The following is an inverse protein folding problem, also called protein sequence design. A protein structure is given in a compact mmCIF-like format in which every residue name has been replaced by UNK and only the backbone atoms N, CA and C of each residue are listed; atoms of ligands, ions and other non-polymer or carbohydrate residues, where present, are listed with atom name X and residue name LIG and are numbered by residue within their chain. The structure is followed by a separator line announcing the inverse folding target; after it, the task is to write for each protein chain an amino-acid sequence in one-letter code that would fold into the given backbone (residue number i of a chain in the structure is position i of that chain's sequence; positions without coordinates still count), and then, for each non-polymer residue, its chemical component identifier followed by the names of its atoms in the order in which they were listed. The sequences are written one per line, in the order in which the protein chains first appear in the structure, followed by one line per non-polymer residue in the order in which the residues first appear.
data_IF_327829079426
#
_entry.id   IF_327829079426
#
_cell.length_a   1.000
_cell.length_b   1.000
_cell.length_c   1.000
_cell.angle_alpha   90.00
_cell.angle_beta   90.00
_cell.angle_gamma   90.00
#
_symmetry.space_group_name_H-M   'P 1'
#
loop_
_entity.id
_entity.type
_entity.pdbx_description
1 polymer ?
#
# COMPACT_ATOMS: atom_id res chain seq x y z
N UNK A 1 -17.36 -11.10 -1.54
CA UNK A 1 -16.06 -10.42 -1.36
C UNK A 1 -16.36 -8.68 -1.97
N UNK A 2 -16.49 -8.43 -3.37
CA UNK A 2 -16.92 -6.94 -3.45
C UNK A 2 -18.07 -6.74 -2.64
N UNK A 3 -19.16 -7.20 -2.47
CA UNK A 3 -20.41 -6.80 -1.15
C UNK A 3 -19.93 -6.55 -0.07
N UNK A 4 -19.10 -7.30 0.23
CA UNK A 4 -17.99 -6.94 1.71
C UNK A 4 -17.13 -5.78 1.69
N UNK A 5 -16.56 -5.31 0.55
CA UNK A 5 -15.76 -4.34 0.60
C UNK A 5 -14.14 -4.44 0.64
N UNK A 6 -14.43 -5.88 0.24
CA UNK A 6 -13.09 -6.73 0.01
C UNK A 6 -13.06 -6.78 -1.21
N UNK A 7 -12.68 -5.26 -2.05
CA UNK A 7 -12.01 -5.58 -3.67
C UNK A 7 -11.47 -3.87 -3.46
N UNK A 8 -12.61 -2.70 -3.63
CA UNK A 8 -11.94 -1.46 -3.59
C UNK A 8 -12.72 -0.89 -2.39
N UNK A 9 -11.93 0.29 -2.10
CA UNK A 9 -12.35 1.44 -1.03
C UNK A 9 -13.63 1.85 -1.50
N UNK A 10 -14.37 2.01 -0.44
CA UNK A 10 -15.83 2.16 -0.85
C UNK A 10 -15.87 3.49 -1.03
N UNK A 11 -16.56 4.11 -2.19
CA UNK A 11 -16.71 5.62 -2.77
C UNK A 11 -17.28 6.93 -1.63
N UNK A 12 -16.39 7.93 -1.89
CA UNK A 12 -17.37 8.90 -0.62
C UNK A 12 -18.60 9.16 -1.32
N UNK A 13 -19.70 9.17 -0.24
CA UNK A 13 -21.33 9.93 -0.89
C UNK A 13 -20.82 11.46 -1.31
N UNK A 14 -21.78 11.38 -2.45
CA UNK A 14 -22.05 12.45 -2.86
C UNK A 14 -22.58 13.89 -2.41
N UNK A 15 -23.11 13.88 -1.87
CA UNK A 15 -24.07 14.23 -0.73
C UNK A 15 -22.83 15.13 0.48
N UNK A 16 -21.95 13.94 0.77
CA UNK A 16 -21.93 14.76 1.89
C UNK A 16 -20.26 15.52 0.94
N UNK A 17 -19.69 15.11 0.25
CA UNK A 17 -18.15 15.52 -0.65
C UNK A 17 -19.17 17.45 -1.04
N UNK A 18 -20.59 17.30 -1.48
CA UNK A 18 -20.67 18.47 -1.92
C UNK A 18 -20.67 19.60 -0.80
N UNK A 19 -21.55 18.98 0.65
CA UNK A 19 -21.45 19.43 1.52
C UNK A 19 -19.79 20.46 2.09
N UNK A 20 -18.91 19.43 2.47
CA UNK A 20 -17.73 19.69 2.72
C UNK A 20 -16.51 20.41 1.59
N UNK A 21 -17.14 20.47 0.41
CA UNK A 21 -16.03 20.42 -0.93
C UNK A 21 -17.31 21.97 -2.02
N UNK A 22 -18.15 22.87 -1.05
CA UNK A 22 -19.09 23.59 -1.59
C UNK A 22 -18.63 24.05 -3.29
N UNK A 23 -17.48 24.40 -3.69
CA UNK A 23 -16.79 24.97 -4.53
C UNK A 23 -16.76 24.21 -5.69
N UNK A 24 -16.98 22.96 -5.52
CA UNK A 24 -16.69 21.69 -6.87
C UNK A 24 -18.28 22.30 -6.95
N UNK A 25 -18.13 21.79 -8.41
CA UNK A 25 -19.67 21.38 -8.81
C UNK A 25 -19.96 20.15 -8.61
N UNK A 26 -21.53 19.77 -8.34
CA UNK A 26 -21.74 18.40 -8.12
C UNK A 26 -22.02 17.84 -9.19
N UNK A 27 -21.38 17.02 -10.12
CA UNK A 27 -21.33 15.80 -11.77
C UNK A 27 -22.08 15.27 -10.69
N UNK A 28 -22.89 14.51 -10.95
CA UNK A 28 -23.75 13.61 -10.88
C UNK A 28 -23.22 12.23 -11.18
N UNK A 29 -22.53 12.12 -12.29
CA UNK A 29 -21.21 11.04 -13.13
C UNK A 29 -19.66 10.75 -12.78
N UNK A 30 -19.49 11.91 -12.11
CA UNK A 30 -17.91 11.66 -11.52
C UNK A 30 -17.76 11.41 -10.33
N UNK A 31 -16.63 10.80 -9.64
CA UNK A 31 -16.62 10.62 -8.00
C UNK A 31 -16.17 12.09 -7.78
N UNK A 32 -16.36 12.41 -6.07
CA UNK A 32 -15.68 13.16 -5.86
C UNK A 32 -14.13 13.67 -5.55
N UNK A 33 -13.84 14.66 -5.97
CA UNK A 33 -11.84 14.53 -5.74
C UNK A 33 -11.28 15.50 -4.84
N UNK A 34 -10.35 15.27 -4.15
CA UNK A 34 -9.82 16.15 -3.58
C UNK A 34 -9.55 17.78 -4.36
N UNK A 35 -9.13 18.75 -3.32
CA UNK A 35 -8.99 19.58 -4.08
C UNK A 35 -7.28 19.82 -3.94
N UNK A 36 -6.62 19.55 -2.95
CA UNK A 36 -5.40 19.78 -2.96
C UNK A 36 -4.45 18.53 -3.28
N UNK A 37 -3.49 18.80 -4.47
CA UNK A 37 -2.58 17.88 -4.62
C UNK A 37 -1.92 16.38 -4.08
N UNK A 38 -1.75 17.17 -2.74
CA UNK A 38 -1.35 16.09 -1.80
C UNK A 38 -2.51 15.84 -1.19
N UNK A 39 -3.32 16.04 -1.30
CA UNK A 39 -4.47 14.97 -0.59
C UNK A 39 -5.23 13.80 -1.72
N UNK A 40 -4.86 14.71 -2.99
CA UNK A 40 -5.11 13.45 -4.20
C UNK A 40 -4.17 12.44 -4.20
N UNK A 41 -2.59 12.78 -4.63
CA UNK A 41 -1.78 11.91 -4.09
C UNK A 41 -1.88 10.41 -2.99
N UNK A 42 -2.48 11.33 -1.45
CA UNK A 42 -2.60 10.27 -0.35
C UNK A 42 -3.62 9.70 -0.53
N UNK A 43 -4.92 10.18 -1.37
CA UNK A 43 -6.03 9.29 -1.65
C UNK A 43 -5.73 8.38 -2.39
N UNK A 44 -5.08 8.33 -3.69
CA UNK A 44 -4.82 7.14 -4.49
C UNK A 44 -3.65 6.03 -4.05
N UNK A 45 -2.71 7.09 -3.51
CA UNK A 45 -1.99 5.76 -1.90
C UNK A 45 -3.13 5.04 -1.28
N UNK A 46 -4.05 5.64 -0.90
CA UNK A 46 -4.91 4.57 0.29
C UNK A 46 -5.98 3.47 -0.76
N UNK A 47 -6.20 4.31 -1.78
CA UNK A 47 -6.84 3.36 -2.42
C UNK A 47 -5.77 1.89 -3.06
N UNK A 48 -4.30 2.24 -3.42
CA UNK A 48 -3.41 1.27 -3.33
C UNK A 48 -3.02 0.30 -2.92
N UNK A 49 -3.25 0.65 -1.69
CA UNK A 49 -3.05 0.08 -0.02
C UNK A 49 -4.05 -0.75 0.51
N UNK A 50 -5.43 -0.31 0.40
CA UNK A 50 -6.77 -0.95 0.43
C UNK A 50 -6.88 -2.26 -0.75
N UNK A 51 -6.51 -1.85 -1.54
CA UNK A 51 -6.70 -2.66 -2.74
C UNK A 51 -5.55 -4.13 -2.75
N UNK A 52 -4.26 -3.79 -2.36
CA UNK A 52 -3.66 -4.80 -1.84
C UNK A 52 -3.56 -5.56 -0.59
N UNK A 53 -4.21 -4.37 0.31
CA UNK A 53 -4.80 -4.98 1.58
C UNK A 53 -6.17 -6.02 1.66
N UNK A 54 -6.71 -6.05 0.32
CA UNK A 54 -8.06 -6.56 0.21
C UNK A 54 -7.99 -7.53 -0.47
N UNK A 55 -6.47 -7.87 -1.40
CA UNK A 55 -6.36 -8.69 -2.32
C UNK A 55 -6.04 -10.17 -1.11
N UNK A 56 -4.92 -9.55 -0.12
CA UNK A 56 -4.48 -10.21 0.78
C UNK A 56 -5.31 -11.20 1.73
N UNK A 57 -6.92 -10.79 2.25
CA UNK A 57 -8.00 -10.83 3.27
C UNK A 57 -8.48 -12.08 1.87
N UNK A 58 -8.80 -11.59 0.51
CA UNK A 58 -9.32 -12.72 -0.30
C UNK A 58 -8.39 -13.83 -0.51
N UNK A 59 -6.82 -14.04 -0.52
CA UNK A 59 -5.98 -14.95 -0.50
C UNK A 59 -6.43 -15.85 0.51
N UNK A 60 -6.17 -15.32 2.05
CA UNK A 60 -6.87 -15.93 3.02
C UNK A 60 -8.16 -16.57 3.18
N UNK A 61 -9.01 -15.77 2.35
CA UNK A 61 -10.15 -16.16 2.78
C UNK A 61 -10.33 -18.04 1.81
N UNK A 62 -9.69 -17.96 0.78
CA UNK A 62 -9.37 -18.70 -0.04
C UNK A 62 -8.45 -19.87 0.46
N UNK A 63 -7.35 -19.68 1.54
CA UNK A 63 -6.46 -20.64 2.42
C UNK A 63 -7.57 -20.91 3.29
N UNK A 64 -8.19 -20.32 3.67
CA UNK A 64 -9.21 -21.18 4.82
C UNK A 64 -9.64 -22.53 4.40
N UNK A 65 -10.33 -21.97 3.04
CA UNK A 65 -11.32 -22.86 2.48
C UNK A 65 -10.43 -24.14 2.41
N UNK A 66 -9.19 -23.89 1.63
CA UNK A 66 -8.61 -24.96 1.58
C UNK A 66 -7.76 -25.75 2.60
N UNK A 67 -7.23 -25.18 3.27
CA UNK A 67 -6.80 -25.79 4.71
C UNK A 67 -8.07 -26.49 5.66
N UNK A 68 -9.40 -26.04 5.66
CA UNK A 68 -10.77 -27.17 6.16
C UNK A 68 -10.50 -27.98 5.11
N UNK A 69 -10.49 -28.38 3.80
CA UNK A 69 -10.70 -29.14 2.84
C UNK A 69 -9.79 -29.98 2.68
N UNK A 70 -8.16 -29.58 3.44
CA UNK A 70 -6.89 -30.52 3.50
C UNK A 70 -7.52 -31.23 4.80
N UNK A 71 -7.90 -30.97 5.88
CA UNK A 71 -7.90 -31.51 7.20
C UNK A 71 -9.21 -32.50 7.33
N UNK A 72 -10.02 -32.56 6.23
CA UNK A 72 -11.00 -33.46 5.95
C UNK A 72 -10.25 -34.36 5.11
N UNK A 73 -9.60 -34.18 3.65
CA UNK A 73 -8.62 -35.21 3.41
C UNK A 73 -7.54 -35.97 4.70
N UNK A 74 -7.11 -34.97 5.36
CA UNK A 74 -6.27 -36.23 6.41
C UNK A 74 -7.32 -37.16 6.95
N UNK A 75 -8.24 -36.76 7.43
CA UNK A 75 -9.34 -38.16 7.82
C UNK A 75 -9.21 -39.20 6.70
N UNK A 76 -9.85 -38.83 5.73
CA UNK A 76 -9.64 -39.83 4.43
C UNK A 76 -8.30 -40.30 4.42
N UNK A 77 -7.61 -39.87 4.14
CA UNK A 77 -6.09 -40.34 4.64
C UNK A 77 -5.46 -41.56 5.81
N UNK A 78 -6.24 -41.32 6.62
CA UNK A 78 -6.10 -42.00 7.97
C UNK A 78 -6.76 -43.98 8.05
N UNK A 79 -8.05 -43.39 7.03
CA UNK A 79 -9.02 -44.71 6.90
C UNK A 79 -8.50 -44.92 5.47
N UNK A 80 -8.28 -44.51 4.35
CA UNK A 80 -8.19 -45.17 2.79
C UNK A 80 -6.85 -44.57 2.28
N UNK A 81 -5.70 -45.19 2.89
CA UNK A 81 -4.29 -44.28 2.07
C UNK A 81 -3.91 -44.71 0.90
N UNK A 82 -5.21 -44.31 -0.11
CA UNK A 82 -5.08 -44.79 -1.54
C UNK A 82 -4.20 -43.63 -2.09
N UNK A 83 -3.88 -43.71 -3.69
CA UNK A 83 -2.45 -42.90 -3.94
C UNK A 83 -3.40 -41.20 -4.30
N UNK A 84 -4.59 -41.81 -4.95
CA UNK A 84 -5.64 -40.68 -5.14
C UNK A 84 -5.34 -39.53 -4.04
N UNK A 85 -5.94 -40.07 -3.46
CA UNK A 85 -5.48 -38.85 -1.75
C UNK A 85 -4.86 -38.55 -1.29
N UNK A 86 -3.78 -39.20 -1.70
CA UNK A 86 -2.10 -38.29 -1.60
C UNK A 86 -1.79 -37.70 -2.87
N UNK A 87 -1.91 -37.88 -3.86
CA UNK A 87 -1.53 -36.95 -4.61
C UNK A 87 -2.78 -35.72 -4.95
N UNK A 88 -3.94 -35.70 -4.68
CA UNK A 88 -4.82 -34.83 -3.95
C UNK A 88 -4.37 -34.15 -2.86
N UNK A 89 -4.13 -34.55 -1.80
CA UNK A 89 -3.44 -33.61 -0.98
C UNK A 89 -2.22 -32.93 -1.13
N UNK A 90 -1.19 -33.50 -1.74
CA UNK A 90 -0.39 -32.82 -2.54
C UNK A 90 -0.26 -31.76 -3.39
N UNK A 91 -1.80 -31.33 -4.11
CA UNK A 91 -1.87 -30.50 -4.99
C UNK A 91 -2.40 -29.20 -4.27
N UNK A 92 -3.43 -30.04 -2.96
CA UNK A 92 -4.01 -28.84 -1.81
C UNK A 92 -3.17 -28.07 -1.15
N UNK A 93 -1.70 -28.51 -1.39
CA UNK A 93 -0.63 -28.37 -0.51
C UNK A 93 -0.03 -27.50 -0.90
N UNK A 94 0.18 -27.47 -2.22
CA UNK A 94 1.22 -26.65 -3.53
C UNK A 94 -0.18 -25.39 -3.40
N UNK A 95 -1.57 -25.69 -3.48
CA UNK A 95 -2.36 -24.38 -3.62
C UNK A 95 -2.07 -23.67 -2.61
N UNK A 96 -2.74 -24.05 -1.91
CA UNK A 96 -2.15 -23.27 -0.77
C UNK A 96 -0.67 -22.29 -0.10
N UNK A 97 0.26 -23.15 -0.48
CA UNK A 97 1.76 -22.42 -0.24
C UNK A 97 1.52 -21.12 -1.70
N UNK A 98 1.20 -21.73 -2.25
CA UNK A 98 0.95 -20.10 -3.12
C UNK A 98 0.10 -19.57 -3.28
N UNK A 99 -1.35 -19.86 -3.18
CA UNK A 99 -2.31 -18.61 -2.25
C UNK A 99 -1.69 -17.96 -1.06
N UNK A 100 -1.08 -18.95 0.06
CA UNK A 100 -0.29 -17.46 1.23
C UNK A 100 0.50 -16.68 1.25
N UNK A 101 1.75 -17.36 -0.43
CA UNK A 101 2.50 -16.26 -0.85
C UNK A 101 1.88 -15.06 -1.24
N UNK A 102 0.59 -14.93 -1.71
CA UNK A 102 -0.02 -14.30 -2.95
C UNK A 102 -0.55 -13.23 -1.65
N UNK A 103 -0.90 -13.92 -0.53
CA UNK A 103 -1.45 -12.95 0.75
C UNK A 103 -0.32 -12.02 1.17
N UNK A 104 0.90 -13.14 1.06
CA UNK A 104 1.98 -12.15 2.21
C UNK A 104 2.64 -10.99 1.25
N UNK A 105 2.72 -11.40 -0.30
CA UNK A 105 3.02 -10.12 -0.63
C UNK A 105 2.27 -9.06 -1.08
N UNK A 106 0.72 -9.47 -0.94
CA UNK A 106 -0.65 -8.00 -1.15
C UNK A 106 -0.26 -7.16 0.03
N UNK A 107 0.38 -8.32 1.61
CA UNK A 107 0.53 -7.16 2.44
C UNK A 107 1.54 -6.41 2.64
N UNK A 108 2.67 -7.08 2.33
CA UNK A 108 4.00 -6.10 2.14
C UNK A 108 3.64 -5.10 1.02
N UNK A 109 2.91 -5.51 0.23
CA UNK A 109 2.74 -4.32 -0.53
C UNK A 109 1.97 -3.15 -0.05
N UNK A 110 0.97 -3.49 0.60
CA UNK A 110 -0.19 -2.65 1.00
C UNK A 110 0.78 -2.01 2.51
N UNK A 111 1.59 -2.52 3.45
CA UNK A 111 2.65 -1.73 4.11
C UNK A 111 3.82 -1.17 3.72
N UNK A 112 4.04 -1.53 2.32
CA UNK A 112 4.67 -0.52 1.50
C UNK A 112 4.42 0.63 1.03
N UNK A 113 3.16 0.38 0.27
CA UNK A 113 2.46 2.15 0.40
C UNK A 113 2.08 3.04 1.09
N UNK A 114 1.57 2.23 2.40
CA UNK A 114 1.60 3.12 3.73
C UNK A 114 2.87 3.76 3.69
N UNK A 115 4.38 3.54 3.77
CA UNK A 115 5.59 3.61 4.61
C UNK A 115 5.37 5.42 3.45
N UNK A 116 5.47 4.95 2.09
CA UNK A 116 5.13 5.96 0.83
C UNK A 116 4.68 6.85 1.01
N UNK A 117 3.41 6.63 1.70
CA UNK A 117 2.34 7.93 1.90
C UNK A 117 2.80 8.68 3.30
N UNK A 118 3.65 7.89 4.05
CA UNK A 118 4.08 8.53 4.92
C UNK A 118 5.37 9.39 4.57
N UNK A 119 5.95 8.61 3.93
CA UNK A 119 7.15 9.38 3.77
C UNK A 119 6.87 10.76 2.74
N UNK A 120 5.98 10.80 2.15
CA UNK A 120 5.02 11.77 1.23
C UNK A 120 4.28 13.23 2.42
N UNK A 121 3.76 12.65 3.41
CA UNK A 121 3.69 13.73 4.29
C UNK A 121 4.55 14.09 4.86
N UNK A 122 5.91 13.89 5.75
CA UNK A 122 6.64 14.49 5.60
C UNK A 122 7.27 15.24 4.76
N UNK A 123 7.59 14.41 3.57
CA UNK A 123 7.90 15.86 2.48
C UNK A 123 7.56 16.61 2.07
N UNK A 124 6.38 16.79 2.75
CA UNK A 124 5.35 17.95 2.07
C UNK A 124 5.69 19.23 2.86
N UNK A 125 6.18 18.89 4.23
CA UNK A 125 6.80 19.94 5.45
C UNK A 125 8.40 20.72 4.68
N UNK A 126 8.85 19.88 3.87
CA UNK A 126 9.88 20.87 2.86
C UNK A 126 9.98 21.31 1.90
N UNK A 127 10.43 22.10 1.71
CA UNK A 127 11.03 23.73 0.75
C UNK A 127 12.25 22.48 -0.49
N UNK A 128 11.61 21.55 -0.60
CA UNK A 128 12.07 20.63 -1.69
C UNK A 128 11.04 20.63 -2.89
N UNK A 129 12.22 20.56 -4.27
CA UNK A 129 10.88 20.70 -5.27
C UNK A 129 10.81 19.63 -5.29
N UNK A 130 9.72 19.44 -6.23
CA UNK A 130 8.70 17.81 -6.73
C UNK A 130 9.54 16.76 -7.29
N UNK A 131 10.48 17.00 -8.39
CA UNK A 131 11.30 15.82 -8.48
C UNK A 131 12.17 15.19 -7.41
N UNK A 132 12.64 16.36 -6.50
CA UNK A 132 13.53 15.77 -5.16
C UNK A 132 12.43 14.96 -4.59
N UNK A 133 11.74 15.26 -3.85
CA UNK A 133 10.42 14.43 -3.12
C UNK A 133 10.30 13.52 -4.15
N UNK A 134 10.13 13.23 -5.63
CA UNK A 134 9.77 11.95 -6.02
C UNK A 134 11.40 11.12 -5.87
N UNK A 135 12.22 11.48 -5.93
CA UNK A 135 13.61 10.66 -5.91
C UNK A 135 13.81 9.99 -4.23
N UNK A 136 13.23 10.91 -3.53
CA UNK A 136 13.11 10.21 -2.08
C UNK A 136 12.19 9.53 -1.49
N UNK A 137 11.00 9.33 -2.35
CA UNK A 137 9.35 8.34 -2.24
C UNK A 137 10.07 7.11 -3.19
N UNK A 138 11.16 6.94 -4.56
CA UNK A 138 11.09 5.72 -4.85
C UNK A 138 12.51 5.08 -3.97
N UNK A 139 13.12 5.79 -3.08
CA UNK A 139 14.31 5.05 -2.28
C UNK A 139 13.36 3.89 -1.64
N UNK A 140 14.73 2.65 -1.29
CA UNK A 140 13.97 1.56 -0.84
C UNK A 140 13.26 1.53 0.56
N UNK A 141 12.20 1.29 0.89
CA UNK A 141 12.09 1.02 2.24
C UNK A 141 12.79 0.10 3.26
N UNK A 142 13.17 0.32 4.47
CA UNK A 142 14.38 -0.52 5.44
C UNK A 142 14.11 -0.10 6.62
N UNK A 143 13.96 -1.11 7.39
CA UNK A 143 13.33 -1.29 8.72
C UNK A 143 13.92 -0.11 9.54
N UNK A 144 15.41 0.36 9.44
CA UNK A 144 15.65 1.30 10.49
C UNK A 144 14.66 2.70 10.67
N UNK A 145 14.14 3.28 9.47
CA UNK A 145 13.35 4.04 9.60
C UNK A 145 12.59 5.18 8.46
N UNK A 146 11.89 5.30 8.20
CA UNK A 146 10.68 5.45 7.23
C UNK A 146 11.40 6.22 6.17
N UNK A 147 12.50 7.52 6.29
CA UNK A 147 13.33 7.26 5.27
C UNK A 147 14.39 6.69 5.14
N UNK A 148 14.77 6.21 6.24
CA UNK A 148 15.91 4.87 6.19
C UNK A 148 17.36 5.39 4.99
N UNK A 149 17.48 4.62 4.09
CA UNK A 149 18.47 4.74 3.04
C UNK A 149 18.94 6.20 2.62
N UNK A 150 17.37 7.15 2.34
CA UNK A 150 17.15 8.10 2.20
C UNK A 150 17.93 9.41 3.03
N UNK A 151 17.63 8.86 4.21
CA UNK A 151 18.06 9.79 5.23
C UNK A 151 19.35 10.26 5.12
N UNK A 152 21.02 9.67 4.49
CA UNK A 152 21.95 9.75 4.46
C UNK A 152 22.06 11.05 2.75
N UNK A 153 21.33 10.72 1.66
CA UNK A 153 20.84 11.42 0.89
C UNK A 153 20.33 13.10 0.83
N UNK A 154 19.01 12.96 2.32
CA UNK A 154 18.85 14.56 2.52
C UNK A 154 19.47 15.52 3.26
N UNK A 155 20.53 14.47 4.28
CA UNK A 155 21.52 14.99 5.24
C UNK A 155 22.28 15.96 4.51
N UNK A 156 23.08 14.75 3.11
CA UNK A 156 24.26 15.74 2.12
C UNK A 156 23.56 16.99 1.63
N UNK A 157 22.40 16.91 1.07
CA UNK A 157 21.33 17.97 0.36
C UNK A 157 21.04 19.09 1.56
N UNK A 158 20.75 18.91 3.15
CA UNK A 158 20.71 19.71 3.69
C UNK A 158 22.11 20.38 3.97
N UNK A 159 22.79 19.61 4.11
CA UNK A 159 24.38 20.77 3.81
C UNK A 159 24.71 21.36 3.64
N UNK A 160 25.16 20.92 2.07
CA UNK A 160 24.87 21.72 1.19
C UNK A 160 24.22 22.71 0.81
N UNK A 161 22.60 22.99 1.07
CA UNK A 161 22.18 24.24 1.23
C UNK A 161 22.33 25.19 1.92
N UNK A 162 22.94 24.62 3.25
CA UNK A 162 22.96 25.65 4.72
C UNK A 162 24.31 26.21 4.01
N UNK A 163 25.58 25.31 3.00
CA UNK A 163 26.72 25.85 2.99
C UNK A 163 26.58 26.92 1.85
N UNK A 164 25.54 26.65 0.61
CA UNK A 164 25.31 27.95 -0.19
C UNK A 164 24.48 29.11 0.33
N UNK A 165 23.69 28.59 1.11
CA UNK A 165 23.04 29.75 2.30
C UNK A 165 23.65 30.75 2.92
N UNK A 166 24.71 30.22 3.30
CA UNK A 166 25.98 30.98 4.21
C UNK A 166 27.10 31.83 3.19
N UNK A 167 27.59 31.25 2.55
CA UNK A 167 27.87 31.99 0.88
C UNK A 167 27.37 32.90 0.58
N UNK A 168 25.89 32.89 0.11
CA UNK A 168 25.05 33.65 -0.45
C UNK A 168 25.04 35.07 0.87
N UNK A 169 25.27 34.94 2.09
CA UNK A 169 25.10 35.47 2.90
C UNK A 169 26.42 36.87 3.07
N UNK A 170 27.43 36.00 2.92
CA UNK A 170 28.95 36.75 2.77
C UNK A 170 28.88 37.87 1.58
N UNK A 171 28.04 37.36 0.48
CA UNK A 171 28.07 37.97 -0.98
C UNK A 171 27.36 39.10 -0.82
N UNK A 172 26.71 39.52 -0.25
CA UNK A 172 25.68 40.40 -0.02
C UNK A 172 26.17 41.42 1.10
N UNK A 173 26.14 42.56 0.52
CA UNK A 173 26.48 43.73 1.58
C UNK A 173 25.74 44.22 2.58
#
# INVERSE_FOLDING_TARGET
MERLGLLRIPPMEPLVAAHLLPRLVPSPSRNPTLPAKTDRFQSTMTERSYRAAALSARALNVSSLLTAYQAELCEDLSSNPGPAVLDEMAAITDICLRVQRCAVQATGKAMGIMVVQERARWLNLTNLPDREKEDVLDMPIVPEGIFGSALASMQRRCESKKKEDEALHLCLP
#
